data_IF_201241035560
#
_entry.id   IF_201241035560
#
_cell.length_a   1.000
_cell.length_b   1.000
_cell.length_c   1.000
_cell.angle_alpha   90.00
_cell.angle_beta   90.00
_cell.angle_gamma   90.00
#
_symmetry.space_group_name_H-M   'P 1'
#
loop_
_entity.id
_entity.type
_entity.pdbx_description
1 polymer ?
#
# COMPACT_ATOMS: atom_id res chain seq x y z
N UNK A 1 -1.73 5.93 47.19
CA UNK A 1 -0.53 5.03 47.69
C UNK A 1 -1.58 4.15 48.58
N UNK A 2 -2.59 3.25 47.46
CA UNK A 2 -2.90 2.42 48.00
C UNK A 2 -3.00 0.92 47.55
N UNK A 3 -2.44 -0.24 47.28
CA UNK A 3 -2.91 -1.38 46.93
C UNK A 3 -2.76 -1.76 45.18
N UNK A 4 -1.49 -1.77 45.52
CA UNK A 4 -0.40 -3.04 44.58
C UNK A 4 -0.75 -4.29 45.48
N UNK A 5 -2.01 -4.97 45.14
CA UNK A 5 -1.57 -6.50 45.89
C UNK A 5 -0.30 -7.01 45.30
N UNK A 6 0.17 -7.65 46.35
CA UNK A 6 0.87 -8.89 46.00
C UNK A 6 0.65 -9.69 45.30
N UNK A 7 0.65 -9.61 43.54
CA UNK A 7 0.79 -10.50 42.74
C UNK A 7 1.65 -11.64 42.77
N UNK A 8 1.18 -12.66 43.29
CA UNK A 8 1.95 -13.68 42.80
C UNK A 8 3.07 -14.13 41.67
N UNK A 9 2.89 -13.46 40.60
CA UNK A 9 3.73 -13.08 39.37
C UNK A 9 4.96 -12.52 40.05
N UNK A 10 5.10 -11.36 41.26
CA UNK A 10 6.07 -10.85 41.08
C UNK A 10 7.14 -11.66 42.07
N UNK A 11 6.41 -12.55 43.10
CA UNK A 11 7.20 -13.61 43.84
C UNK A 11 7.74 -14.66 42.88
N UNK A 12 6.81 -15.10 42.06
CA UNK A 12 7.31 -16.51 41.15
C UNK A 12 8.20 -16.20 40.22
N UNK A 13 8.09 -15.21 39.37
CA UNK A 13 8.97 -14.47 38.11
C UNK A 13 10.64 -14.39 38.13
N UNK A 14 10.96 -14.22 40.06
CA UNK A 14 12.32 -13.81 40.09
C UNK A 14 12.84 -15.07 40.62
N UNK A 15 12.18 -16.14 40.59
CA UNK A 15 12.61 -17.61 40.94
C UNK A 15 12.49 -18.65 39.29
N UNK A 16 12.02 -18.33 38.38
CA UNK A 16 11.85 -19.26 37.29
C UNK A 16 13.57 -18.93 36.31
N UNK A 17 13.63 -20.22 35.82
CA UNK A 17 14.71 -20.78 35.32
C UNK A 17 15.19 -19.94 34.31
N UNK A 18 16.22 -19.14 33.69
CA UNK A 18 16.19 -18.26 32.40
C UNK A 18 16.01 -19.05 31.12
N UNK A 19 15.60 -20.11 31.09
CA UNK A 19 15.25 -21.26 29.85
C UNK A 19 14.03 -20.71 30.08
N UNK A 20 13.16 -20.94 30.99
CA UNK A 20 11.72 -20.86 30.94
C UNK A 20 11.12 -19.82 30.81
N UNK A 21 11.99 -18.86 31.25
CA UNK A 21 11.52 -17.45 31.19
C UNK A 21 11.45 -17.15 29.16
N UNK A 22 12.81 -17.50 28.86
CA UNK A 22 12.86 -17.48 27.65
C UNK A 22 11.76 -18.27 26.62
N UNK A 23 11.41 -19.51 27.26
CA UNK A 23 10.13 -20.26 27.04
C UNK A 23 8.86 -19.63 26.92
N UNK A 24 8.32 -18.76 27.78
CA UNK A 24 7.18 -17.94 27.87
C UNK A 24 7.24 -16.87 27.14
N UNK A 25 8.62 -16.31 26.75
CA UNK A 25 8.69 -15.13 25.86
C UNK A 25 8.49 -15.72 24.58
N UNK A 26 8.47 -16.43 24.09
CA UNK A 26 8.56 -17.05 23.12
C UNK A 26 7.38 -17.03 22.82
N UNK A 27 5.89 -17.17 23.51
CA UNK A 27 4.63 -17.72 23.09
C UNK A 27 3.93 -16.97 23.71
N UNK A 28 4.05 -15.26 23.83
CA UNK A 28 4.02 -14.07 24.40
C UNK A 28 3.97 -13.32 22.84
N UNK A 29 3.06 -12.40 22.66
CA UNK A 29 3.58 -10.89 21.62
C UNK A 29 4.43 -10.33 22.04
N UNK A 30 4.67 -9.56 21.16
CA UNK A 30 6.13 -8.47 21.53
C UNK A 30 5.75 -7.59 22.15
N UNK A 31 4.48 -6.70 21.57
CA UNK A 31 4.03 -6.12 23.10
C UNK A 31 3.36 -6.16 24.17
N UNK A 32 3.30 -7.41 24.26
CA UNK A 32 2.42 -8.03 25.79
C UNK A 32 4.09 -8.50 26.70
N UNK A 33 5.10 -8.91 25.47
CA UNK A 33 6.31 -8.48 26.61
C UNK A 33 6.78 -7.82 27.32
N UNK A 34 6.76 -6.61 26.10
CA UNK A 34 7.12 -5.32 26.39
C UNK A 34 6.47 -4.66 27.86
N UNK A 35 5.44 -4.73 27.75
CA UNK A 35 4.15 -4.04 28.74
C UNK A 35 3.67 -4.87 29.99
N UNK A 36 3.55 -5.92 29.83
CA UNK A 36 3.14 -6.91 30.98
C UNK A 36 3.98 -7.50 31.06
N UNK A 37 4.73 -8.72 30.81
CA UNK A 37 5.77 -9.41 31.18
C UNK A 37 7.43 -8.53 31.66
N UNK A 38 8.12 -7.80 30.73
CA UNK A 38 9.22 -7.62 31.40
C UNK A 38 9.21 -6.27 32.50
N UNK A 39 7.43 -5.44 33.10
CA UNK A 39 7.74 -4.73 33.92
C UNK A 39 7.74 -5.67 35.38
N UNK A 40 7.32 -6.71 35.53
CA UNK A 40 6.61 -7.56 36.57
C UNK A 40 7.79 -7.58 37.43
N UNK A 41 8.99 -7.76 36.90
CA UNK A 41 9.99 -7.95 38.63
C UNK A 41 11.40 -7.11 37.55
N UNK A 42 12.41 -6.71 38.27
CA UNK A 42 14.12 -6.58 38.07
C UNK A 42 14.78 -7.43 37.02
N UNK A 43 14.20 -8.51 37.37
CA UNK A 43 15.28 -9.95 36.92
C UNK A 43 14.74 -9.82 35.48
N UNK A 44 13.73 -10.35 35.32
CA UNK A 44 13.04 -10.14 33.68
C UNK A 44 13.22 -8.74 32.90
N UNK A 45 13.40 -7.68 33.73
CA UNK A 45 13.77 -6.18 32.67
C UNK A 45 15.24 -6.09 32.70
N UNK A 46 15.54 -7.03 33.33
CA UNK A 46 17.21 -6.81 33.20
C UNK A 46 17.63 -7.92 32.41
N UNK A 47 16.73 -9.37 32.41
CA UNK A 47 17.08 -10.06 30.46
C UNK A 47 16.92 -10.09 29.41
N UNK A 48 15.67 -8.98 29.32
CA UNK A 48 14.78 -8.18 28.19
C UNK A 48 15.15 -6.82 28.09
N UNK A 49 16.50 -6.63 27.79
CA UNK A 49 16.50 -5.14 27.41
C UNK A 49 16.82 -4.83 25.93
N UNK A 50 16.71 -6.16 24.71
CA UNK A 50 17.22 -5.52 23.67
C UNK A 50 15.77 -4.53 23.00
N UNK A 51 15.83 -4.04 21.88
CA UNK A 51 14.89 -3.77 21.39
C UNK A 51 13.81 -4.11 20.70
N UNK A 52 13.80 -5.29 20.63
CA UNK A 52 12.47 -5.92 20.58
C UNK A 52 11.47 -6.54 21.50
N UNK A 53 11.87 -6.26 23.09
CA UNK A 53 11.53 -6.41 24.00
C UNK A 53 11.21 -5.05 24.87
N UNK A 54 11.53 -3.98 24.16
CA UNK A 54 11.51 -2.55 24.71
C UNK A 54 10.60 -1.71 23.91
N UNK A 55 10.76 -1.62 22.48
CA UNK A 55 9.59 -1.48 21.62
C UNK A 55 8.34 -1.61 21.00
N UNK A 56 7.80 -1.03 21.71
CA UNK A 56 6.29 -1.19 21.26
C UNK A 56 5.89 -0.81 19.85
N UNK A 57 5.06 -1.77 19.17
CA UNK A 57 4.73 -1.66 17.69
C UNK A 57 3.12 -1.21 17.84
N UNK A 58 2.82 0.12 17.87
CA UNK A 58 1.34 0.22 17.39
C UNK A 58 0.30 -0.50 16.63
N UNK A 59 1.20 -0.74 15.49
CA UNK A 59 0.23 -1.57 14.54
C UNK A 59 -0.28 -3.11 14.89
N UNK A 60 0.80 -3.40 16.17
CA UNK A 60 0.34 -4.92 16.74
C UNK A 60 -0.39 -4.24 18.01
N UNK A 61 -1.24 -5.69 18.41
CA UNK A 61 -2.02 -5.43 19.49
C UNK A 61 -1.20 -5.12 20.30
N UNK A 62 -1.98 -4.52 21.44
CA UNK A 62 -1.24 -4.01 23.03
C UNK A 62 -2.70 -4.00 23.82
N UNK A 63 -2.46 -4.61 24.94
CA UNK A 63 -3.08 -4.79 26.04
C UNK A 63 -3.64 -3.87 26.36
N UNK A 64 -4.88 -3.64 26.01
CA UNK A 64 -5.98 -2.27 26.47
C UNK A 64 -5.58 -1.45 27.68
N UNK A 65 -5.41 -2.24 28.93
CA UNK A 65 -5.26 -1.54 29.64
C UNK A 65 -4.16 -0.86 29.76
N UNK A 66 -2.76 -1.41 29.71
CA UNK A 66 -1.97 -0.92 29.42
C UNK A 66 -1.40 0.19 28.37
N UNK A 67 -2.18 0.53 27.62
CA UNK A 67 -2.33 1.44 26.20
C UNK A 67 -2.74 2.38 26.55
N UNK A 68 -4.39 1.82 27.63
CA UNK A 68 -4.96 3.53 28.48
C UNK A 68 -4.37 4.35 29.03
N UNK A 69 -3.42 3.35 30.07
CA UNK A 69 -2.47 3.61 31.26
C UNK A 69 -1.38 4.88 30.65
N UNK A 70 -1.29 4.42 29.54
CA UNK A 70 0.06 5.26 28.80
C UNK A 70 -0.41 6.41 28.15
N UNK A 71 -1.54 6.27 27.41
CA UNK A 71 -1.74 7.59 26.08
C UNK A 71 -3.15 8.25 26.75
N UNK A 72 -3.71 7.97 27.97
CA UNK A 72 -4.40 8.74 28.92
C UNK A 72 -4.04 9.23 29.54
N UNK A 73 -2.07 9.09 30.05
CA UNK A 73 -1.85 10.10 31.24
C UNK A 73 -1.87 11.54 30.53
N UNK A 74 -1.42 12.22 31.72
CA UNK A 74 -1.75 14.14 31.49
C UNK A 74 -0.71 14.21 30.56
N UNK A 75 -0.46 14.73 29.12
CA UNK A 75 0.35 15.34 28.88
C UNK A 75 1.03 14.01 27.56
N UNK A 76 0.38 13.09 27.32
CA UNK A 76 0.94 11.88 26.68
C UNK A 76 1.13 12.10 25.17
N UNK A 77 0.41 13.33 24.73
CA UNK A 77 0.60 13.75 23.35
C UNK A 77 0.55 15.34 23.01
N UNK A 78 1.33 15.68 24.32
CA UNK A 78 1.68 17.21 24.54
C UNK A 78 3.15 17.52 23.63
N UNK A 79 4.17 16.70 23.54
CA UNK A 79 5.08 16.48 22.40
C UNK A 79 4.66 16.22 21.25
N UNK A 80 3.88 15.60 20.58
CA UNK A 80 3.66 15.02 19.33
C UNK A 80 2.64 15.81 18.47
N UNK A 81 3.54 16.33 17.13
CA UNK A 81 2.99 17.54 15.95
C UNK A 81 1.39 16.48 15.47
N UNK A 82 0.75 16.89 15.34
CA UNK A 82 -0.45 16.80 14.38
C UNK A 82 -0.08 15.38 13.49
N UNK A 83 0.43 15.26 12.70
CA UNK A 83 1.18 14.67 11.77
C UNK A 83 1.49 12.93 12.59
N UNK A 84 2.03 13.35 13.61
CA UNK A 84 1.86 11.65 14.67
C UNK A 84 1.03 11.55 15.17
N UNK A 85 -0.16 12.61 15.81
CA UNK A 85 -1.29 12.15 16.48
C UNK A 85 -1.99 11.24 15.37
N UNK A 86 -2.35 11.70 14.00
CA UNK A 86 -3.00 10.98 12.79
C UNK A 86 -2.18 9.56 12.98
N UNK A 87 -0.81 9.60 12.77
CA UNK A 87 0.00 8.68 12.57
C UNK A 87 -0.41 7.30 13.79
N UNK A 88 -0.57 8.01 15.34
CA UNK A 88 -0.56 6.72 16.45
C UNK A 88 -2.16 6.85 15.91
N UNK A 89 -3.21 7.31 15.79
CA UNK A 89 -4.91 7.17 15.89
C UNK A 89 -4.47 5.55 14.27
N UNK A 90 -3.75 6.34 12.67
CA UNK A 90 -3.59 4.77 11.89
C UNK A 90 -3.26 3.93 12.26
N UNK A 91 -2.04 3.59 12.71
CA UNK A 91 -1.38 2.48 13.77
C UNK A 91 -2.42 1.86 14.54
N UNK A 92 -2.87 2.41 15.71
CA UNK A 92 -3.92 1.68 16.90
C UNK A 92 -4.68 0.99 15.80
N UNK A 93 -5.20 1.56 14.48
CA UNK A 93 -6.44 1.11 14.23
C UNK A 93 -6.59 -0.09 13.16
N UNK A 94 -4.56 -0.27 12.73
CA UNK A 94 -3.90 -1.06 12.17
C UNK A 94 -3.63 -2.37 13.02
N UNK A 95 -4.40 -2.24 14.23
CA UNK A 95 -3.84 -3.41 15.23
C UNK A 95 -5.32 -4.12 14.99
N UNK A 96 -6.11 -3.78 15.11
CA UNK A 96 -7.57 -4.27 15.06
C UNK A 96 -8.03 -4.28 16.59
N UNK A 97 -7.38 -3.96 17.71
CA UNK A 97 -8.25 -3.56 18.77
C UNK A 97 -8.86 -2.26 18.83
N UNK A 98 -10.14 -2.37 18.52
CA UNK A 98 -10.89 -1.18 18.72
C UNK A 98 -10.34 -0.47 19.84
N UNK A 99 -10.51 -0.93 20.74
CA UNK A 99 -10.82 -0.54 22.51
C UNK A 99 -9.25 0.00 22.89
N UNK A 100 -8.35 0.28 22.44
CA UNK A 100 -7.02 0.97 21.91
C UNK A 100 -6.88 2.35 21.14
N UNK A 101 -8.21 1.53 19.80
CA UNK A 101 -8.23 3.01 18.74
C UNK A 101 -9.05 3.90 19.17
N UNK A 102 -10.26 3.77 20.32
CA UNK A 102 -10.97 4.51 21.09
C UNK A 102 -10.17 5.31 22.06
N UNK A 103 -8.73 4.86 22.83
CA UNK A 103 -8.21 5.56 23.26
C UNK A 103 -7.41 6.38 22.54
N UNK A 104 -6.78 6.03 21.63
CA UNK A 104 -5.81 7.12 20.61
C UNK A 104 -6.47 7.95 20.20
N UNK A 105 -7.44 7.66 19.54
CA UNK A 105 -8.39 8.76 19.14
C UNK A 105 -8.78 10.04 20.40
N UNK A 106 -9.26 9.34 21.52
CA UNK A 106 -8.94 10.70 22.39
C UNK A 106 -7.92 11.27 22.91
N UNK A 107 -6.77 10.40 22.96
CA UNK A 107 -5.70 11.13 23.36
C UNK A 107 -5.18 12.15 22.22
N UNK A 108 -5.25 12.07 21.11
CA UNK A 108 -5.12 12.80 19.79
C UNK A 108 -5.94 13.60 19.76
N UNK A 109 -6.86 13.70 20.58
CA UNK A 109 -7.64 14.82 20.59
C UNK A 109 -8.11 15.24 18.79
N UNK A 110 -8.52 14.46 17.73
CA UNK A 110 -8.55 14.28 16.37
C UNK A 110 -9.92 13.91 15.55
N UNK A 111 -10.03 15.00 15.10
CA UNK A 111 -11.63 14.58 14.15
C UNK A 111 -10.50 13.71 12.97
N UNK A 112 -11.06 12.32 12.85
CA UNK A 112 -10.82 11.10 11.98
C UNK A 112 -11.14 12.12 10.83
N UNK A 113 -9.96 12.29 9.78
CA UNK A 113 -10.03 12.83 8.45
C UNK A 113 -10.12 11.19 7.11
N UNK A 114 -10.64 11.86 6.23
CA UNK A 114 -10.24 11.07 5.50
C UNK A 114 -9.18 10.22 4.70
N UNK A 115 -8.15 10.52 5.03
CA UNK A 115 -7.41 9.41 4.39
C UNK A 115 -7.20 8.46 5.10
N UNK A 116 -6.82 9.04 7.04
CA UNK A 116 -7.08 7.80 8.13
C UNK A 116 -7.74 6.85 7.85
N UNK A 117 -9.30 7.17 7.21
CA UNK A 117 -10.08 5.83 6.37
C UNK A 117 -9.41 4.87 5.99
N UNK A 118 -8.46 5.48 5.04
CA UNK A 118 -8.41 4.78 3.65
C UNK A 118 -7.14 3.71 4.81
N UNK A 119 -6.16 4.41 4.79
CA UNK A 119 -4.93 3.47 6.29
C UNK A 119 -5.67 2.57 7.05
N UNK A 120 -6.81 2.55 7.41
CA UNK A 120 -7.72 1.97 8.07
C UNK A 120 -7.98 0.61 7.14
N UNK A 121 -9.08 1.11 6.12
CA UNK A 121 -9.34 -0.03 5.27
C UNK A 121 -7.74 -0.59 4.71
N UNK A 122 -7.11 -0.33 4.35
CA UNK A 122 -5.86 -1.25 3.71
C UNK A 122 -5.25 -1.53 5.14
N UNK A 123 -5.78 -1.61 5.66
CA UNK A 123 -4.81 -2.88 7.32
C UNK A 123 -6.04 -4.26 7.27
N UNK A 124 -7.26 -4.30 6.96
CA UNK A 124 -7.93 -5.30 6.90
C UNK A 124 -8.75 -5.39 8.36
N UNK A 125 -8.33 -4.41 9.13
CA UNK A 125 -9.77 -5.15 10.49
C UNK A 125 -10.39 -3.87 10.62
N UNK A 126 -11.43 -4.72 9.97
CA UNK A 126 -12.97 -4.56 9.90
C UNK A 126 -14.28 -3.92 10.80
N UNK A 127 -13.95 -4.39 12.44
CA UNK A 127 -14.31 -3.64 12.98
C UNK A 127 -13.36 -2.01 13.58
N UNK A 128 -12.57 -1.77 13.17
CA UNK A 128 -11.74 -0.67 13.06
C UNK A 128 -12.24 0.27 12.01
N UNK A 129 -12.54 -0.35 10.94
CA UNK A 129 -12.94 0.50 9.66
C UNK A 129 -14.55 0.79 10.47
N UNK A 130 -15.56 -0.20 10.24
CA UNK A 130 -16.50 0.18 11.61
C UNK A 130 -16.70 1.35 11.97
N UNK A 131 -15.76 1.32 12.97
CA UNK A 131 -15.70 2.40 13.58
C UNK A 131 -14.79 3.65 13.82
N UNK A 132 -14.04 3.48 12.71
CA UNK A 132 -13.95 4.82 12.15
C UNK A 132 -14.99 5.25 11.10
N UNK A 133 -16.00 4.59 10.10
CA UNK A 133 -17.19 4.89 9.36
C UNK A 133 -17.74 5.84 10.42
N UNK A 134 -18.20 5.12 11.59
CA UNK A 134 -19.70 6.15 12.59
C UNK A 134 -19.05 7.00 13.00
N UNK A 135 -17.48 7.36 13.57
CA UNK A 135 -16.93 8.52 14.01
C UNK A 135 -16.56 9.33 13.50
N UNK A 136 -16.17 9.50 11.92
CA UNK A 136 -15.70 10.11 11.00
C UNK A 136 -16.75 11.25 10.45
N UNK A 137 -16.45 12.12 10.57
CA UNK A 137 -17.17 13.76 9.88
C UNK A 137 -17.28 13.18 8.44
N UNK A 138 -18.40 13.47 7.63
CA UNK A 138 -18.92 13.67 6.37
C UNK A 138 -18.48 12.88 5.27
N UNK A 139 -18.51 11.49 5.91
CA UNK A 139 -17.98 10.70 4.37
C UNK A 139 -19.22 10.51 3.38
N UNK A 140 -18.66 11.65 2.26
CA UNK A 140 -19.03 11.67 0.94
C UNK A 140 -19.35 10.29 -0.28
N UNK A 141 -18.37 9.25 -0.28
CA UNK A 141 -18.52 8.12 -0.24
C UNK A 141 -17.24 7.37 0.02
N UNK A 142 -17.03 5.92 0.09
CA UNK A 142 -16.08 5.03 0.34
C UNK A 142 -15.02 4.33 -0.89
N UNK A 143 -15.02 5.24 -2.02
CA UNK A 143 -15.16 4.76 -3.00
C UNK A 143 -13.12 4.50 -3.37
N UNK A 144 -11.74 5.71 -2.24
CA UNK A 144 -10.96 5.32 -2.16
C UNK A 144 -10.64 4.30 -1.13
N UNK A 145 -11.10 4.15 -0.13
CA UNK A 145 -10.96 3.56 1.08
C UNK A 145 -11.32 2.03 0.06
N UNK A 146 -12.43 1.85 -0.11
CA UNK A 146 -12.53 0.34 -1.58
C UNK A 146 -11.71 0.18 -1.88
N UNK A 147 -10.94 1.15 -2.63
CA UNK A 147 -9.74 0.88 -3.59
C UNK A 147 -8.73 0.13 -2.83
N UNK A 148 -8.59 0.87 -1.60
CA UNK A 148 -6.80 0.92 -0.50
C UNK A 148 -7.53 -0.68 -0.09
N UNK A 149 -8.57 -1.23 0.23
CA UNK A 149 -8.43 -2.34 1.26
C UNK A 149 -8.66 -3.67 -0.03
N UNK A 150 -9.08 -3.09 -1.51
CA UNK A 150 -8.94 -4.17 -2.83
C UNK A 150 -7.71 -4.32 -3.03
N UNK A 151 -6.81 -3.26 -3.22
CA UNK A 151 -5.21 -3.67 -3.09
C UNK A 151 -4.60 -4.20 -2.13
N UNK A 152 -5.25 -4.11 -1.08
CA UNK A 152 -4.41 -5.13 0.14
C UNK A 152 -5.05 -6.57 0.21
N UNK A 153 -6.17 -6.62 -0.27
CA UNK A 153 -6.22 -7.62 -0.17
C UNK A 153 -7.57 -8.31 0.92
N UNK A 154 -8.17 -7.49 1.20
CA UNK A 154 -9.68 -7.18 2.76
C UNK A 154 -10.64 -7.74 1.80
N UNK A 155 -11.04 -8.77 1.41
CA UNK A 155 -12.07 -8.91 0.46
C UNK A 155 -13.43 -8.62 1.64
N UNK A 156 -13.40 -8.89 3.06
CA UNK A 156 -14.44 -8.82 3.68
C UNK A 156 -15.05 -7.36 4.06
N UNK A 157 -13.44 -6.35 3.77
CA UNK A 157 -14.26 -5.19 3.95
C UNK A 157 -14.51 -4.55 2.97
N UNK A 158 -14.06 -5.18 1.41
CA UNK A 158 -14.66 -4.43 0.27
C UNK A 158 -16.50 -5.10 0.39
N UNK A 159 -16.19 -6.17 1.12
CA UNK A 159 -17.68 -6.82 1.12
C UNK A 159 -19.06 -5.86 2.00
N UNK A 160 -18.38 -5.08 2.87
CA UNK A 160 -18.87 -4.45 3.92
C UNK A 160 -19.02 -2.65 3.51
N UNK A 161 -18.46 -2.33 2.80
CA UNK A 161 -18.22 -1.10 1.98
C UNK A 161 -19.29 -1.23 0.67
N UNK A 162 -18.93 -2.08 0.21
CA UNK A 162 -20.12 -2.13 -0.90
C UNK A 162 -21.47 -2.60 -0.38
N UNK A 163 -21.78 -3.30 0.61
CA UNK A 163 -23.24 -3.33 1.68
C UNK A 163 -23.52 -2.00 1.79
N UNK A 164 -22.93 -1.06 2.09
CA UNK A 164 -23.60 0.63 2.57
C UNK A 164 -24.42 1.40 2.07
N UNK A 165 -24.19 1.26 0.36
CA UNK A 165 -25.26 1.34 -0.09
C UNK A 165 -25.04 0.76 -1.85
N UNK A 166 -26.10 0.08 -1.92
CA UNK A 166 -26.51 -0.92 -3.27
C UNK A 166 -25.95 0.52 -4.58
N UNK A 167 -26.25 1.44 -4.60
CA UNK A 167 -25.55 2.61 -5.96
C UNK A 167 -24.13 2.14 -6.39
N UNK A 168 -23.22 2.13 -5.08
CA UNK A 168 -21.85 1.92 -5.11
C UNK A 168 -21.55 0.97 -6.08
N UNK A 169 -22.14 -0.09 -6.87
CA UNK A 169 -22.19 -1.17 -7.92
C UNK A 169 -22.20 -0.28 -9.12
N UNK A 170 -21.35 0.43 -9.70
CA UNK A 170 -21.00 1.12 -10.48
C UNK A 170 -19.75 0.33 -11.49
N UNK A 171 -19.90 0.79 -12.73
CA UNK A 171 -18.66 0.37 -13.62
C UNK A 171 -17.39 1.10 -13.44
N UNK A 172 -17.35 2.36 -12.99
CA UNK A 172 -16.71 3.18 -12.32
C UNK A 172 -15.63 2.76 -11.23
N UNK A 173 -16.74 2.36 -10.27
CA UNK A 173 -16.37 1.75 -8.83
C UNK A 173 -15.15 0.02 -9.18
N UNK A 174 -16.09 -0.14 -9.93
CA UNK A 174 -15.52 -1.46 -10.19
C UNK A 174 -14.09 -1.57 -10.97
N UNK A 175 -14.24 -0.16 -11.39
CA UNK A 175 -12.55 -0.03 -12.20
C UNK A 175 -11.91 0.06 -11.47
N UNK A 176 -12.16 0.98 -10.34
CA UNK A 176 -10.86 1.31 -9.33
C UNK A 176 -10.57 0.02 -8.29
N UNK A 177 -12.07 -0.46 -8.10
CA UNK A 177 -11.61 -1.71 -7.07
C UNK A 177 -10.95 -2.93 -7.51
N UNK A 178 -11.19 -2.96 -8.55
CA UNK A 178 -11.10 -4.78 -9.10
C UNK A 178 -9.19 -3.96 -9.80
N UNK A 179 -9.21 -2.95 -10.04
CA UNK A 179 -7.86 -2.71 -10.99
C UNK A 179 -6.92 -2.51 -9.90
N UNK A 180 -7.00 -2.07 -8.15
CA UNK A 180 -6.24 -1.71 -7.13
C UNK A 180 -5.84 -3.17 -6.72
N UNK A 181 -7.21 -4.35 -6.95
CA UNK A 181 -7.33 -5.58 -6.01
C UNK A 181 -6.21 -6.23 -7.29
N UNK A 182 -6.55 -6.29 -8.57
CA UNK A 182 -5.23 -6.94 -9.59
C UNK A 182 -3.15 -6.26 -8.76
N UNK A 183 -3.49 -4.93 -8.97
CA UNK A 183 -2.77 -4.13 -8.37
C UNK A 183 -1.70 -4.64 -7.55
N UNK A 184 -2.65 -4.83 -6.26
CA UNK A 184 -2.41 -5.53 -5.31
C UNK A 184 -1.86 -7.15 -4.80
N UNK A 185 -1.79 -7.95 -6.60
CA UNK A 185 -1.82 -9.45 -6.24
C UNK A 185 -3.22 -10.21 -6.04
N UNK A 186 -4.10 -9.60 -5.72
CA UNK A 186 -5.19 -10.04 -5.33
C UNK A 186 -6.30 -10.43 -6.42
N UNK A 187 -5.86 -11.18 -7.57
CA UNK A 187 -6.77 -11.37 -8.87
C UNK A 187 -8.00 -12.20 -8.52
N UNK A 188 -8.01 -12.95 -7.64
CA UNK A 188 -8.94 -13.57 -6.67
C UNK A 188 -10.49 -12.85 -6.82
N UNK A 189 -10.23 -11.68 -5.68
CA UNK A 189 -10.72 -10.50 -5.38
C UNK A 189 -11.33 -9.83 -6.52
N UNK A 190 -10.40 -9.30 -7.52
CA UNK A 190 -11.02 -8.59 -8.61
C UNK A 190 -11.40 -9.38 -9.40
N UNK A 191 -11.59 -10.32 -9.34
CA UNK A 191 -12.37 -11.61 -10.43
C UNK A 191 -13.59 -11.50 -9.47
N UNK A 192 -13.56 -11.88 -8.35
CA UNK A 192 -15.42 -11.71 -7.83
C UNK A 192 -15.82 -10.13 -8.07
N UNK A 193 -15.01 -9.19 -7.36
CA UNK A 193 -15.46 -7.91 -8.38
C UNK A 193 -16.37 -7.78 -9.43
N UNK A 194 -15.31 -8.16 -10.75
CA UNK A 194 -15.90 -8.29 -11.99
C UNK A 194 -17.35 -9.32 -11.50
N UNK A 195 -17.75 -10.55 -11.44
CA UNK A 195 -18.40 -11.27 -11.24
C UNK A 195 -19.68 -10.42 -10.50
N UNK A 196 -19.40 -10.27 -9.27
CA UNK A 196 -20.44 -9.14 -8.67
C UNK A 196 -21.55 -8.48 -9.86
N UNK A 197 -20.31 -7.10 -10.24
CA UNK A 197 -20.82 -5.87 -11.31
C UNK A 197 -21.28 -6.32 -12.56
N UNK A 198 -20.68 -7.50 -13.28
CA UNK A 198 -21.70 -8.23 -13.95
C UNK A 198 -22.83 -8.80 -13.92
N UNK A 199 -23.37 -9.16 -12.48
CA UNK A 199 -24.75 -9.70 -12.24
C UNK A 199 -25.40 -8.53 -11.60
N UNK A 200 -25.23 -7.51 -11.52
CA UNK A 200 -26.12 -6.18 -11.11
C UNK A 200 -26.24 -5.33 -11.69
N UNK A 201 -25.24 -5.16 -12.99
CA UNK A 201 -25.66 -4.06 -14.04
C UNK A 201 -25.99 -4.97 -14.94
N UNK A 202 -26.92 -4.40 -16.05
CA UNK A 202 -27.59 -4.82 -16.89
C UNK A 202 -26.66 -4.85 -18.21
N UNK A 203 -26.73 -5.71 -19.05
CA UNK A 203 -25.98 -5.56 -20.38
C UNK A 203 -26.38 -4.09 -21.16
N UNK A 204 -26.01 -3.03 -21.43
CA UNK A 204 -26.47 -2.25 -22.45
C UNK A 204 -25.02 -2.14 -23.33
N UNK A 205 -25.60 -1.30 -24.80
CA UNK A 205 -24.20 -0.80 -25.46
C UNK A 205 -23.55 0.08 -24.57
N UNK A 206 -23.57 1.02 -23.85
CA UNK A 206 -22.64 1.82 -22.63
C UNK A 206 -22.24 0.75 -21.86
N UNK A 207 -22.93 -0.22 -21.26
CA UNK A 207 -21.69 -1.04 -20.26
C UNK A 207 -21.16 -1.95 -20.66
N UNK A 208 -21.12 -2.26 -22.35
CA UNK A 208 -19.95 -3.23 -23.06
C UNK A 208 -18.70 -2.51 -23.06
N UNK A 209 -18.64 -0.77 -23.33
CA UNK A 209 -17.62 -0.01 -23.81
C UNK A 209 -17.10 0.02 -22.26
N UNK A 210 -17.74 0.00 -21.13
CA UNK A 210 -17.43 0.20 -19.75
C UNK A 210 -16.38 -1.00 -19.12
N UNK A 211 -17.75 -2.50 -19.32
CA UNK A 211 -16.53 -3.75 -18.94
C UNK A 211 -15.10 -3.99 -19.91
N UNK A 212 -15.11 -3.56 -20.56
CA UNK A 212 -14.29 -3.62 -21.86
C UNK A 212 -12.78 -2.57 -21.15
N UNK A 213 -13.18 -0.87 -20.55
CA UNK A 213 -12.13 -0.37 -20.41
C UNK A 213 -11.70 -1.30 -18.50
N UNK A 214 -12.80 -1.58 -17.54
CA UNK A 214 -12.75 -2.12 -16.46
C UNK A 214 -11.42 -3.61 -16.79
N UNK A 215 -11.75 -4.24 -17.30
CA UNK A 215 -10.93 -5.54 -17.91
C UNK A 215 -9.59 -5.17 -18.61
N UNK A 216 -9.34 -3.85 -19.00
CA UNK A 216 -8.03 -3.55 -19.21
C UNK A 216 -7.48 -2.88 -18.38
N UNK A 217 -8.20 -2.27 -17.30
CA UNK A 217 -7.63 -1.66 -16.20
C UNK A 217 -7.13 -2.90 -14.54
N UNK A 218 -7.71 -4.16 -14.82
CA UNK A 218 -7.80 -5.25 -14.58
C UNK A 218 -6.34 -6.08 -14.89
N UNK A 219 -6.70 -5.96 -16.52
CA UNK A 219 -4.94 -6.70 -16.94
C UNK A 219 -3.83 -5.47 -16.43
N UNK A 220 -3.82 -4.52 -16.53
CA UNK A 220 -2.59 -3.28 -15.91
C UNK A 220 -2.22 -3.49 -14.81
N UNK A 221 -2.97 -3.99 -14.06
CA UNK A 221 -3.51 -4.47 -12.58
C UNK A 221 -2.59 -5.74 -12.24
N UNK A 222 -2.69 -6.55 -12.99
CA UNK A 222 -2.08 -8.15 -13.24
C UNK A 222 -1.00 -8.25 -13.66
N UNK A 223 -0.71 -7.12 -14.44
CA UNK A 223 0.85 -7.20 -15.22
C UNK A 223 1.88 -7.00 -14.24
N UNK A 224 0.97 -5.44 -13.51
CA UNK A 224 1.96 -5.04 -12.31
C UNK A 224 2.01 -6.13 -11.10
N UNK A 225 0.85 -6.47 -10.50
CA UNK A 225 0.80 -7.20 -9.21
C UNK A 225 0.62 -8.41 -9.00
N UNK A 226 0.35 -9.23 -9.69
CA UNK A 226 0.00 -10.93 -10.05
C UNK A 226 1.50 -11.42 -10.55
N UNK A 227 1.70 -12.89 -10.77
CA UNK A 227 2.49 -13.62 -11.34
C UNK A 227 2.01 -13.80 -12.72
N UNK A 228 3.30 -14.35 -13.41
CA UNK A 228 2.51 -14.53 -15.11
C UNK A 228 1.83 -15.46 -15.39
N UNK A 229 1.17 -16.25 -14.59
CA UNK A 229 0.40 -17.28 -15.04
C UNK A 229 -0.47 -17.20 -14.67
N UNK A 230 -0.89 -16.15 -13.81
CA UNK A 230 -1.96 -15.60 -13.35
C UNK A 230 -2.37 -14.46 -14.61
N UNK A 231 -1.55 -13.56 -15.08
CA UNK A 231 -1.65 -12.71 -16.09
C UNK A 231 -2.01 -13.58 -17.72
N UNK A 232 -1.26 -15.11 -17.54
CA UNK A 232 -2.01 -15.62 -18.95
C UNK A 232 -3.55 -16.11 -18.62
N UNK A 233 -3.87 -16.54 -17.56
CA UNK A 233 -5.30 -17.18 -17.71
C UNK A 233 -6.40 -16.07 -17.71
N UNK A 234 -5.89 -14.79 -17.38
CA UNK A 234 -6.92 -13.41 -17.77
C UNK A 234 -6.59 -12.91 -19.11
N UNK A 235 -5.54 -13.13 -19.78
CA UNK A 235 -5.49 -12.58 -20.68
C UNK A 235 -6.01 -13.57 -21.93
N UNK A 236 -5.96 -14.98 -21.70
CA UNK A 236 -6.90 -16.10 -22.52
C UNK A 236 -8.18 -15.83 -23.12
N UNK A 237 -8.98 -15.03 -21.17
CA UNK A 237 -10.33 -15.42 -21.54
C UNK A 237 -10.51 -13.58 -22.04
N UNK A 238 -9.86 -12.99 -22.32
CA UNK A 238 -10.43 -11.19 -22.67
C UNK A 238 -9.48 -10.73 -23.75
N UNK A 239 -8.61 -11.27 -23.97
CA UNK A 239 -7.53 -10.74 -24.85
C UNK A 239 -8.23 -10.02 -26.36
N UNK A 240 -9.42 -11.36 -27.25
CA UNK A 240 -10.21 -11.10 -28.09
C UNK A 240 -11.17 -9.49 -27.89
N UNK A 241 -11.06 -9.34 -26.36
CA UNK A 241 -12.44 -8.29 -26.38
C UNK A 241 -11.63 -7.25 -26.07
N UNK A 242 -10.40 -6.81 -26.03
CA UNK A 242 -9.66 -5.59 -26.06
C UNK A 242 -8.82 -5.03 -26.92
N UNK A 243 -9.03 -5.76 -28.69
CA UNK A 243 -8.82 -4.68 -29.35
C UNK A 243 -9.03 -3.27 -29.81
N UNK A 244 -9.68 -2.70 -28.81
CA UNK A 244 -10.40 -1.75 -29.20
C UNK A 244 -9.27 -0.79 -28.19
N UNK A 245 -8.55 -1.42 -27.78
CA UNK A 245 -7.86 -0.34 -26.33
C UNK A 245 -6.13 -0.38 -26.83
N UNK A 246 -5.77 -0.09 -27.93
CA UNK A 246 -4.31 0.03 -28.22
C UNK A 246 -3.64 0.87 -27.17
N UNK A 247 -3.92 2.23 -26.52
CA UNK A 247 -3.45 2.62 -25.43
C UNK A 247 -3.55 1.73 -24.53
N UNK A 248 -3.71 0.71 -23.88
CA UNK A 248 -3.77 -0.56 -23.06
C UNK A 248 -2.31 -1.04 -23.17
N UNK A 249 -2.01 -1.58 -24.44
CA UNK A 249 -1.17 -2.25 -25.05
C UNK A 249 0.52 -1.62 -24.46
N UNK A 250 0.53 -0.54 -24.53
CA UNK A 250 1.98 -0.14 -24.45
C UNK A 250 2.07 -0.07 -22.84
N UNK A 251 0.83 0.20 -22.34
CA UNK A 251 0.86 0.34 -20.86
C UNK A 251 1.41 -0.81 -19.70
N UNK A 252 0.87 -1.77 -20.55
CA UNK A 252 0.94 -3.47 -20.11
C UNK A 252 2.36 -3.77 -20.06
N UNK A 253 3.33 -3.85 -20.96
CA UNK A 253 4.61 -3.59 -21.11
C UNK A 253 5.32 -2.72 -20.07
N UNK A 254 4.75 -1.53 -20.27
CA UNK A 254 5.13 -0.72 -18.64
C UNK A 254 4.80 -1.15 -17.49
N UNK A 255 3.98 -1.38 -17.20
CA UNK A 255 3.09 -2.03 -15.68
C UNK A 255 4.43 -3.52 -15.57
N UNK A 256 4.38 -3.86 -16.17
CA UNK A 256 5.15 -5.56 -16.13
C UNK A 256 6.26 -5.39 -16.21
N UNK A 257 7.18 -4.25 -16.75
CA UNK A 257 8.89 -3.78 -16.42
C UNK A 257 8.67 -3.44 -15.42
N UNK A 258 7.62 -2.55 -14.65
CA UNK A 258 7.56 -1.68 -13.29
C UNK A 258 7.57 -3.23 -11.85
N UNK A 259 6.89 -4.28 -12.24
CA UNK A 259 6.82 -5.27 -11.33
C UNK A 259 7.42 -5.55 -10.30
N UNK A 260 6.81 -5.63 -9.08
CA UNK A 260 7.45 -5.78 -7.98
C UNK A 260 7.77 -7.56 -7.83
N UNK A 261 7.46 -8.10 -8.82
CA UNK A 261 7.40 -9.96 -8.71
C UNK A 261 8.47 -10.41 -9.62
N UNK A 262 8.63 -11.16 -8.69
CA UNK A 262 10.78 -11.54 -9.27
C UNK A 262 10.29 -12.07 -11.11
N UNK A 263 9.39 -12.43 -11.60
CA UNK A 263 9.35 -12.65 -12.90
C UNK A 263 8.81 -11.47 -14.43
N UNK A 264 8.80 -10.59 -13.28
CA UNK A 264 8.44 -9.29 -14.25
C UNK A 264 9.38 -9.71 -15.45
N UNK A 265 10.39 -10.17 -15.53
CA UNK A 265 11.08 -10.11 -17.18
C UNK A 265 10.73 -11.26 -17.98
N UNK A 266 9.72 -12.24 -17.55
CA UNK A 266 9.19 -12.61 -18.05
C UNK A 266 7.58 -12.56 -18.50
N UNK A 267 6.92 -11.27 -17.69
CA UNK A 267 5.79 -11.10 -18.33
C UNK A 267 6.82 -10.12 -19.57
N UNK A 268 7.35 -9.62 -19.70
CA UNK A 268 7.60 -8.54 -20.53
C UNK A 268 8.00 -9.13 -21.65
N UNK A 269 8.79 -10.37 -21.39
CA UNK A 269 8.99 -11.05 -22.81
C UNK A 269 7.39 -12.39 -23.67
N UNK A 270 6.79 -12.56 -22.74
CA UNK A 270 5.34 -12.87 -22.73
C UNK A 270 4.56 -11.87 -23.57
N UNK A 271 4.81 -10.80 -22.91
CA UNK A 271 3.43 -9.43 -23.27
C UNK A 271 4.21 -8.93 -25.07
N UNK A 272 6.33 -8.86 -25.19
CA UNK A 272 6.06 -9.02 -26.11
C UNK A 272 6.15 -9.59 -27.53
N UNK A 273 5.52 -11.47 -27.24
CA UNK A 273 5.39 -12.30 -28.21
C UNK A 273 3.96 -12.24 -28.16
N UNK A 274 2.71 -11.58 -27.61
CA UNK A 274 1.92 -11.51 -27.76
C UNK A 274 1.75 -9.77 -28.70
N UNK A 275 2.53 -9.25 -29.38
CA UNK A 275 3.06 -8.29 -29.93
C UNK A 275 2.56 -7.15 -29.52
N UNK A 276 2.43 -6.68 -27.88
CA UNK A 276 2.67 -5.53 -27.08
C UNK A 276 3.98 -4.44 -27.52
N UNK A 277 3.23 -3.48 -28.49
CA UNK A 277 4.44 -2.29 -28.95
C UNK A 277 5.56 -2.12 -27.68
N UNK A 278 7.05 -2.21 -28.03
CA UNK A 278 7.74 -1.25 -26.67
C UNK A 278 7.67 0.18 -26.61
N UNK A 279 7.26 0.89 -25.39
CA UNK A 279 7.24 1.81 -24.84
C UNK A 279 8.14 2.85 -24.46
N UNK A 280 8.48 3.80 -24.25
CA UNK A 280 9.50 4.78 -23.55
C UNK A 280 8.84 4.58 -21.79
N UNK A 281 7.39 4.18 -21.58
CA UNK A 281 6.86 4.63 -20.52
C UNK A 281 7.33 3.03 -19.75
N UNK A 282 8.06 1.99 -20.10
CA UNK A 282 8.81 0.63 -20.02
C UNK A 282 10.26 1.26 -19.08
N UNK A 283 10.68 3.12 -19.29
CA UNK A 283 11.98 3.11 -19.21
C UNK A 283 12.02 3.57 -17.86
N UNK A 284 10.73 4.17 -17.81
CA UNK A 284 10.64 5.21 -16.75
C UNK A 284 10.17 3.82 -15.21
N UNK A 285 9.22 3.59 -15.85
CA UNK A 285 9.20 2.10 -14.57
C UNK A 285 10.10 1.35 -14.23
N UNK A 286 10.84 0.95 -15.12
CA UNK A 286 12.12 0.60 -14.76
C UNK A 286 13.30 1.39 -13.85
N UNK A 287 13.11 2.68 -13.82
CA UNK A 287 13.85 3.73 -13.37
C UNK A 287 12.93 3.74 -11.79
N UNK A 288 11.71 3.30 -11.77
CA UNK A 288 11.08 3.81 -10.62
C UNK A 288 10.96 2.13 -9.43
N UNK A 289 11.74 1.18 -10.11
CA UNK A 289 11.93 -0.29 -9.30
C UNK A 289 13.18 -0.10 -8.49
N UNK A 290 13.11 -1.18 -7.31
CA UNK A 290 14.21 -1.54 -6.02
C UNK A 290 15.41 -1.94 -7.10
N UNK A 291 15.38 -2.71 -8.04
CA UNK A 291 16.22 -3.05 -9.20
C UNK A 291 16.54 -2.16 -10.17
N UNK A 292 16.00 -0.87 -10.27
CA UNK A 292 16.54 -0.08 -11.84
C UNK A 292 17.43 -0.67 -12.40
N UNK A 293 18.80 -0.53 -11.59
CA UNK A 293 20.03 -0.25 -12.83
C UNK A 293 19.77 -2.52 -13.29
N UNK A 294 19.48 -2.98 -13.22
CA UNK A 294 19.00 -4.00 -13.74
C UNK A 294 18.42 -4.11 -14.70
N UNK A 295 17.35 -3.71 -14.53
CA UNK A 295 16.06 -2.84 -15.51
C UNK A 295 16.53 -2.54 -16.85
N UNK A 296 16.97 -1.54 -16.51
CA UNK A 296 17.52 -0.54 -17.13
C UNK A 296 18.56 -1.08 -18.70
N UNK A 297 19.43 -2.11 -17.83
CA UNK A 297 20.26 -2.57 -18.83
C UNK A 297 19.71 -3.47 -19.65
N UNK A 298 18.85 -4.72 -19.06
CA UNK A 298 18.49 -5.21 -19.27
C UNK A 298 17.39 -4.49 -21.05
N UNK A 299 16.94 -3.63 -20.29
CA UNK A 299 15.41 -3.05 -21.62
C UNK A 299 16.53 -2.48 -22.27
N UNK A 300 17.60 -1.96 -22.17
CA UNK A 300 19.08 -1.21 -23.33
C UNK A 300 19.29 -2.28 -24.22
N UNK A 301 19.38 -3.49 -23.81
CA UNK A 301 20.19 -4.59 -24.28
C UNK A 301 18.84 -5.61 -25.38
N UNK A 302 17.79 -4.90 -24.97
CA UNK A 302 16.79 -5.12 -25.96
C UNK A 302 16.02 -3.83 -26.85
N UNK A 303 16.29 -2.57 -26.52
CA UNK A 303 16.28 -1.54 -27.83
C UNK A 303 15.43 -1.10 -27.36
N UNK A 304 15.01 -0.89 -26.30
CA UNK A 304 14.31 -0.25 -25.78
C UNK A 304 14.79 1.55 -25.66
N UNK A 305 13.78 2.75 -26.26
CA UNK A 305 14.05 3.72 -26.37
C UNK A 305 14.20 4.24 -25.10
N UNK A 306 15.14 4.52 -24.43
CA UNK A 306 15.50 5.56 -23.02
C UNK A 306 14.89 6.71 -23.00
N UNK A 307 13.64 7.14 -22.50
CA UNK A 307 13.53 8.31 -21.87
C UNK A 307 14.05 9.24 -21.05
N UNK A 308 14.56 10.33 -21.16
CA UNK A 308 15.07 11.31 -20.44
C UNK A 308 13.84 11.62 -19.36
N UNK A 309 12.54 10.98 -19.25
CA UNK A 309 11.91 11.51 -17.94
C UNK A 309 12.48 10.11 -16.82
N UNK A 310 13.14 8.92 -17.25
CA UNK A 310 13.52 7.92 -16.51
C UNK A 310 14.87 8.75 -15.47
N UNK A 311 15.35 9.41 -15.79
CA UNK A 311 16.22 10.45 -15.33
C UNK A 311 16.19 10.73 -14.36
N UNK A 312 14.62 11.61 -14.20
CA UNK A 312 14.27 12.26 -13.27
C UNK A 312 13.22 11.63 -12.26
N UNK A 313 12.59 10.21 -12.69
CA UNK A 313 12.25 9.31 -12.14
C UNK A 313 13.46 8.80 -10.91
N UNK A 314 14.73 8.21 -11.36
CA UNK A 314 15.77 7.47 -11.37
C UNK A 314 16.12 8.40 -9.51
N UNK A 315 16.24 9.91 -10.32
CA UNK A 315 16.69 11.16 -9.24
C UNK A 315 15.30 11.17 -8.06
N UNK A 316 14.07 11.08 -8.31
CA UNK A 316 13.21 11.40 -6.99
C UNK A 316 13.35 9.78 -6.49
N UNK A 317 13.63 8.55 -7.12
CA UNK A 317 13.37 7.60 -6.47
C UNK A 317 15.04 7.75 -5.26
N UNK A 318 16.18 8.71 -5.22
CA UNK A 318 16.89 8.43 -5.00
C UNK A 318 18.35 7.80 -5.58
N UNK A 319 18.12 6.58 -6.97
CA UNK A 319 18.96 5.51 -6.87
C UNK A 319 20.26 6.34 -7.93
N UNK A 320 21.13 6.56 -7.22
CA UNK A 320 22.10 7.25 -8.25
C UNK A 320 22.94 6.25 -8.96
N UNK A 321 23.04 4.76 -9.34
CA UNK A 321 23.24 3.85 -9.98
C UNK A 321 22.19 4.26 -11.17
N UNK A 322 20.89 4.11 -10.73
CA UNK A 322 20.10 4.78 -12.38
C UNK A 322 20.14 5.09 -13.19
N UNK A 323 20.64 6.63 -12.12
CA UNK A 323 21.24 8.00 -12.77
C UNK A 323 21.90 8.18 -13.82
N UNK A 324 23.23 7.62 -13.15
CA UNK A 324 24.70 7.29 -13.81
C UNK A 324 24.53 6.47 -14.83
N UNK A 325 23.58 5.55 -15.23
CA UNK A 325 23.13 4.60 -16.42
C UNK A 325 22.39 5.32 -17.26
N UNK A 326 21.61 6.61 -16.83
CA UNK A 326 20.72 7.17 -17.67
C UNK A 326 21.18 8.19 -18.11
N UNK A 327 22.57 8.73 -17.62
CA UNK A 327 23.39 9.92 -18.00
C UNK A 327 23.31 9.98 -19.35
N UNK A 328 22.86 11.37 -20.17
CA UNK A 328 22.82 11.64 -21.50
C UNK A 328 24.45 11.43 -21.85
N UNK A 329 24.55 10.37 -22.73
CA UNK A 329 26.04 10.56 -23.68
C UNK A 329 25.86 11.74 -24.04
N UNK A 330 26.77 12.50 -23.45
CA UNK A 330 27.51 14.16 -24.09
C UNK A 330 27.16 14.02 -26.11
N UNK A 331 26.43 13.89 -26.44
CA UNK A 331 26.18 14.39 -28.02
C UNK A 331 26.45 15.93 -28.29
N UNK A 332 28.03 16.15 -28.40
CA UNK A 332 27.71 17.62 -28.95
C UNK A 332 26.79 18.26 -30.02
N UNK A 333 25.66 19.22 -28.86
CA UNK A 333 25.45 19.87 -29.25
C UNK A 333 26.25 21.14 -30.25
N UNK A 334 26.57 21.15 -30.97
CA UNK A 334 27.52 22.28 -31.28
C UNK A 334 26.93 23.38 -31.58
N UNK A 335 27.39 24.50 -30.15
CA UNK A 335 26.56 25.47 -30.04
C UNK A 335 26.70 26.50 -31.03
N UNK A 336 25.65 26.43 -32.42
CA UNK A 336 26.03 27.34 -32.83
C UNK A 336 25.36 28.82 -32.40
N UNK A 337 26.30 29.55 -31.88
CA UNK A 337 26.05 30.92 -30.83
C UNK A 337 25.38 31.95 -31.93
N UNK A 338 23.90 31.94 -31.66
CA UNK A 338 23.84 33.61 -32.24
C UNK A 338 22.84 34.02 -31.63
N UNK A 339 23.12 34.81 -30.64
CA UNK A 339 22.04 36.18 -30.01
C UNK A 339 20.83 35.94 -30.27
N UNK A 340 20.02 36.37 -29.68
CA UNK A 340 18.64 37.41 -29.60
C UNK A 340 18.26 37.00 -28.26
N UNK A 341 18.10 37.18 -26.93
CA UNK A 341 17.51 38.47 -26.86
C UNK A 341 16.32 38.82 -26.50
N UNK A 342 15.63 38.82 -25.55
CA UNK A 342 13.95 38.88 -25.26
C UNK A 342 13.44 38.04 -24.41
N UNK A 343 13.29 39.05 -22.73
CA UNK A 343 12.32 39.42 -22.32
C UNK A 343 10.73 37.91 -21.72
N UNK A 344 10.98 37.65 -20.69
CA UNK A 344 9.45 37.69 -20.27
C UNK A 344 8.96 36.33 -19.97
N UNK A 345 8.73 35.73 -18.75
CA UNK A 345 7.45 35.19 -18.55
C UNK A 345 7.42 34.36 -17.27
N UNK A 346 7.51 34.40 -15.59
CA UNK A 346 6.59 33.22 -14.66
C UNK A 346 5.67 33.09 -15.76
N UNK A 347 5.59 31.70 -15.72
CA UNK A 347 4.13 30.89 -15.43
C UNK A 347 4.49 29.44 -15.02
N UNK A 348 4.33 29.37 -13.99
CA UNK A 348 3.06 27.43 -13.28
C UNK A 348 3.85 26.30 -14.31
N UNK A 349 4.32 25.85 -13.69
CA UNK A 349 4.50 23.95 -13.60
C UNK A 349 4.49 23.50 -11.96
N UNK A 350 3.80 23.39 -11.28
CA UNK A 350 2.93 22.60 -10.42
C UNK A 350 2.57 21.49 -11.14
N UNK A 351 2.56 20.08 -10.48
CA UNK A 351 2.10 19.29 -10.74
C UNK A 351 2.70 18.02 -11.88
N UNK A 352 3.23 17.48 -11.11
CA UNK A 352 3.20 15.66 -11.53
C UNK A 352 4.61 14.89 -10.58
#
# INVERSE_FOLDING_TARGET
MSDLQDHWAASVFPELLPELAERIVGFLDRNEVATSFRPVCRATAAQLRGPEHTTIRLSQPVPPPAFATHWLAPGATRGLTWAQRLQLVSLTAASGVVANLEVAARAADCTLRYHTFLDVAATGHLESCKWVWEHGDKWSNPYDALAAAAGSGHAHVCEWLLSLDPSLWTWAVAESSAGAAARGGHAELAEWLLQRIDALVPAAATVERSRKRVRGKVLLGLARGCDLATLQRFWERWADTLEVLSSVEERLLAAAVGSPTPDWAAKVEWLEAQGCPKCEAATWSAAAASDAPARLAWLRDRGYAISPLAFHVAAREGNLEAMQLLRPTHGTVEANGRNAGGEGSEDGYDDL
#
